data_IF_135184554396
#
_entry.id   IF_135184554396
#
_cell.length_a   1.000
_cell.length_b   1.000
_cell.length_c   1.000
_cell.angle_alpha   90.00
_cell.angle_beta   90.00
_cell.angle_gamma   90.00
#
_symmetry.space_group_name_H-M   'P 1'
#
loop_
_entity.id
_entity.type
_entity.pdbx_description
1 polymer ?
#
# COMPACT_ATOMS: atom_id res chain seq x y z
N UNK A 1 0.14 -19.29 56.30
CA UNK A 1 0.74 -19.04 55.03
C UNK A 1 0.18 -19.26 53.42
N UNK A 2 -0.93 -20.43 53.63
CA UNK A 2 -1.39 -20.91 52.26
C UNK A 2 -2.13 -19.89 51.83
N UNK A 3 -3.01 -19.28 52.30
CA UNK A 3 -4.25 -18.29 51.86
C UNK A 3 -3.66 -17.47 50.20
N UNK A 4 -2.27 -16.83 50.46
CA UNK A 4 -1.70 -15.86 49.96
C UNK A 4 -1.23 -16.78 48.65
N UNK A 5 -0.89 -17.80 48.47
CA UNK A 5 0.01 -18.67 47.65
C UNK A 5 -1.44 -18.74 46.96
N UNK A 6 -2.62 -19.17 47.43
CA UNK A 6 -4.06 -19.49 46.47
C UNK A 6 -4.48 -18.76 45.94
N UNK A 7 -4.54 -17.07 45.96
CA UNK A 7 -5.09 -16.03 45.56
C UNK A 7 -3.86 -15.78 43.98
N UNK A 8 -2.19 -15.88 44.56
CA UNK A 8 -1.54 -15.59 43.65
C UNK A 8 -1.30 -16.44 42.13
N UNK A 9 -1.45 -17.38 42.50
CA UNK A 9 -1.64 -18.48 41.30
C UNK A 9 -2.75 -17.75 40.27
N UNK A 10 -3.87 -18.00 40.55
CA UNK A 10 -5.25 -17.62 39.66
C UNK A 10 -4.77 -16.14 39.06
N UNK A 11 -4.21 -15.19 39.95
CA UNK A 11 -4.02 -13.86 39.50
C UNK A 11 -2.86 -14.23 38.22
N UNK A 12 -2.11 -14.74 38.60
CA UNK A 12 -0.82 -15.31 37.42
C UNK A 12 -0.99 -15.79 36.27
N UNK A 13 -1.99 -16.63 36.54
CA UNK A 13 -2.61 -17.70 35.29
C UNK A 13 -3.17 -16.77 34.23
N UNK A 14 -4.10 -16.13 35.29
CA UNK A 14 -4.81 -15.01 34.19
C UNK A 14 -4.06 -13.96 33.72
N UNK A 15 -2.78 -13.55 34.07
CA UNK A 15 -1.99 -12.68 33.37
C UNK A 15 -1.50 -12.95 32.57
N UNK A 16 -1.25 -14.04 32.47
CA UNK A 16 -0.47 -14.87 31.38
C UNK A 16 -1.37 -15.18 30.33
N UNK A 17 -2.58 -15.59 30.63
CA UNK A 17 -3.80 -15.90 29.49
C UNK A 17 -4.01 -14.40 28.64
N UNK A 18 -4.55 -13.68 29.17
CA UNK A 18 -4.61 -12.07 28.65
C UNK A 18 -3.10 -11.69 28.11
N UNK A 19 -2.19 -11.73 28.50
CA UNK A 19 -0.81 -11.56 27.76
C UNK A 19 -0.94 -12.33 26.26
N UNK A 20 -1.21 -13.44 25.93
CA UNK A 20 -1.00 -14.64 25.09
C UNK A 20 -1.58 -14.08 24.31
N UNK A 21 -2.97 -13.66 24.46
CA UNK A 21 -4.32 -13.11 24.02
C UNK A 21 -4.40 -11.92 23.10
N UNK A 22 -3.63 -10.97 24.09
CA UNK A 22 -3.08 -9.77 23.55
C UNK A 22 -1.48 -9.70 22.40
N UNK A 23 -0.51 -10.48 22.29
CA UNK A 23 0.15 -11.08 21.72
C UNK A 23 -0.49 -11.59 20.49
N UNK A 24 -1.38 -12.65 20.60
CA UNK A 24 -1.78 -13.34 18.89
C UNK A 24 -2.46 -12.16 18.90
N UNK A 25 -3.56 -11.29 19.63
CA UNK A 25 -4.12 -10.10 18.75
C UNK A 25 -3.16 -8.45 18.35
N UNK A 26 -1.77 -8.88 18.65
CA UNK A 26 -0.92 -7.79 17.99
C UNK A 26 -0.29 -8.37 16.79
N UNK A 27 -0.36 -9.57 16.66
CA UNK A 27 -0.11 -10.21 15.50
C UNK A 27 -0.60 -10.23 13.94
N UNK A 28 -1.79 -9.14 14.43
CA UNK A 28 -2.41 -8.57 13.12
C UNK A 28 -2.64 -7.16 12.59
N UNK A 29 -1.44 -6.83 13.12
CA UNK A 29 -1.23 -4.78 13.43
C UNK A 29 0.52 -4.55 12.84
N UNK A 30 0.40 -5.00 11.28
CA UNK A 30 1.01 -4.29 10.46
C UNK A 30 0.50 -3.14 10.68
N UNK A 31 1.08 -1.73 10.71
CA UNK A 31 0.83 -0.64 11.11
C UNK A 31 -0.66 -0.32 10.20
N UNK A 32 -1.66 0.48 11.34
CA UNK A 32 -2.59 1.15 10.51
C UNK A 32 -2.18 2.15 9.77
N UNK A 33 -2.44 1.72 8.79
CA UNK A 33 -2.48 3.37 7.96
C UNK A 33 -3.50 3.58 7.71
N UNK A 34 -4.03 4.89 8.63
CA UNK A 34 -5.53 5.73 8.28
C UNK A 34 -6.30 4.84 7.19
N UNK A 35 -7.08 4.41 7.62
CA UNK A 35 -8.68 4.07 6.44
C UNK A 35 -9.27 5.34 6.38
N UNK A 36 -9.37 6.34 6.12
CA UNK A 36 -10.01 7.45 6.04
C UNK A 36 -10.80 6.80 4.71
N UNK A 37 -11.81 6.58 4.78
CA UNK A 37 -12.93 5.76 3.71
C UNK A 37 -13.50 6.98 3.31
N UNK A 38 -13.22 7.71 1.90
CA UNK A 38 -13.77 8.94 0.87
C UNK A 38 -13.95 8.24 -0.24
N UNK A 39 -14.89 7.12 -0.10
CA UNK A 39 -15.57 7.21 -1.54
C UNK A 39 -15.57 8.57 -2.11
N UNK A 40 -15.02 9.40 -2.80
CA UNK A 40 -15.16 10.61 -3.54
C UNK A 40 -14.19 11.10 -4.45
N UNK A 41 -14.50 11.13 -5.83
CA UNK A 41 -13.10 11.58 -6.61
C UNK A 41 -12.56 12.79 -6.28
N UNK A 42 -11.26 12.87 -5.54
CA UNK A 42 -10.47 13.99 -5.86
C UNK A 42 -9.35 13.15 -5.17
N UNK A 43 -8.02 13.35 -6.67
CA UNK A 43 -6.91 13.32 -6.01
C UNK A 43 -6.36 14.09 -5.57
N UNK A 44 -6.62 13.38 -4.01
CA UNK A 44 -5.58 13.86 -2.83
C UNK A 44 -4.21 13.46 -3.43
N UNK A 45 -3.46 14.13 -4.17
CA UNK A 45 -2.08 14.57 -4.95
C UNK A 45 -1.02 13.25 -4.33
N UNK A 46 -1.40 12.61 -3.91
CA UNK A 46 0.06 11.92 -3.32
C UNK A 46 0.78 10.61 -4.50
N UNK A 47 1.65 10.52 -4.65
CA UNK A 47 2.27 9.60 -5.60
C UNK A 47 1.91 7.63 -4.83
N UNK A 48 1.28 6.94 -6.11
CA UNK A 48 0.70 5.35 -5.92
C UNK A 48 1.77 5.05 -5.12
N UNK A 49 2.81 5.54 -5.21
CA UNK A 49 4.03 4.32 -5.26
C UNK A 49 4.90 4.49 -4.03
N UNK A 50 5.30 6.24 -3.52
CA UNK A 50 6.25 6.45 -2.04
C UNK A 50 4.91 7.52 -1.34
N UNK A 51 4.16 7.67 -1.74
CA UNK A 51 2.90 8.07 -0.71
C UNK A 51 3.61 9.43 -1.13
N UNK A 52 4.28 10.17 -0.96
CA UNK A 52 5.06 11.82 -1.52
C UNK A 52 3.47 12.72 -1.86
N UNK A 53 3.11 13.23 -1.27
CA UNK A 53 2.02 14.65 -1.46
C UNK A 53 2.92 15.23 -3.05
N UNK A 54 2.19 15.17 -3.64
CA UNK A 54 2.40 15.98 -4.52
C UNK A 54 1.88 17.23 -5.09
N UNK A 55 2.92 18.57 -5.39
CA UNK A 55 2.25 19.94 -5.16
C UNK A 55 1.45 20.22 -7.08
N UNK A 56 0.67 21.55 -6.97
CA UNK A 56 0.25 22.13 -7.96
C UNK A 56 0.89 21.79 -9.33
N UNK A 57 1.04 20.92 -10.33
CA UNK A 57 1.96 20.43 -11.18
C UNK A 57 2.55 20.08 -11.40
N UNK A 58 3.11 19.21 -9.86
CA UNK A 58 3.67 18.05 -10.44
C UNK A 58 2.95 17.02 -10.94
N UNK A 59 3.51 16.04 -11.48
CA UNK A 59 2.83 14.71 -11.83
C UNK A 59 3.61 13.16 -11.85
N UNK A 60 2.76 12.60 -12.29
CA UNK A 60 3.31 10.90 -11.92
C UNK A 60 4.16 11.16 -13.27
N UNK A 61 5.16 10.30 -13.42
CA UNK A 61 6.02 10.26 -14.55
C UNK A 61 4.94 8.81 -15.51
N UNK A 62 4.28 8.75 -16.61
CA UNK A 62 3.46 7.77 -16.95
C UNK A 62 3.72 7.55 -18.35
N UNK A 63 3.42 6.21 -19.05
CA UNK A 63 3.85 6.18 -20.42
C UNK A 63 1.71 5.17 -20.79
N UNK A 64 1.38 6.15 -21.20
CA UNK A 64 0.07 5.39 -21.90
C UNK A 64 0.14 4.72 -23.40
N UNK A 65 -0.20 3.48 -23.35
CA UNK A 65 -0.49 2.79 -24.06
C UNK A 65 -1.68 2.64 -24.80
N UNK A 66 -2.17 3.41 -25.87
CA UNK A 66 -3.62 3.43 -26.39
C UNK A 66 -3.82 2.04 -26.93
N UNK A 67 -5.38 1.10 -26.69
CA UNK A 67 -5.31 0.37 -27.32
C UNK A 67 -6.82 0.19 -27.16
N UNK A 68 -7.42 -0.67 -28.24
CA UNK A 68 -9.04 -0.70 -28.08
C UNK A 68 -9.04 -2.43 -28.17
N UNK A 69 -9.70 -2.74 -26.92
CA UNK A 69 -11.09 -1.81 -26.21
C UNK A 69 -10.07 -1.35 -25.02
N UNK A 70 -9.47 -1.40 -24.54
CA UNK A 70 -8.53 -1.59 -23.20
C UNK A 70 -7.11 -0.76 -23.23
N UNK A 71 -6.66 0.41 -22.76
CA UNK A 71 -5.94 1.70 -22.80
C UNK A 71 -5.03 0.79 -21.68
N UNK A 72 -3.42 0.54 -22.18
CA UNK A 72 -2.86 -0.01 -20.68
C UNK A 72 -1.48 1.14 -20.47
N UNK A 73 -1.03 1.41 -19.03
CA UNK A 73 -0.28 1.99 -18.66
C UNK A 73 0.50 1.92 -18.13
N UNK A 74 1.94 2.43 -17.93
CA UNK A 74 2.89 2.30 -17.44
C UNK A 74 3.22 3.44 -16.21
N UNK A 75 3.16 3.01 -14.99
CA UNK A 75 3.63 4.23 -13.98
C UNK A 75 4.69 4.08 -13.51
N UNK A 76 5.66 4.69 -13.43
CA UNK A 76 7.13 5.14 -13.26
C UNK A 76 7.10 5.70 -11.85
N UNK A 77 6.76 6.46 -11.80
CA UNK A 77 7.01 7.11 -9.95
C UNK A 77 6.87 8.99 -10.06
N UNK A 78 6.72 9.57 -9.30
CA UNK A 78 6.68 10.73 -8.96
C UNK A 78 8.19 11.65 -9.20
N UNK A 79 8.33 13.07 -9.21
CA UNK A 79 9.78 13.25 -9.12
C UNK A 79 10.27 13.62 -7.80
N UNK A 80 9.99 13.03 -6.93
CA UNK A 80 10.61 12.34 -5.49
C UNK A 80 10.74 11.14 -5.57
N UNK A 81 10.54 10.03 -6.42
CA UNK A 81 10.84 8.63 -6.03
C UNK A 81 11.23 8.28 -7.35
N UNK A 82 11.61 9.23 -8.82
CA UNK A 82 11.89 8.77 -10.11
C UNK A 82 12.84 9.91 -10.18
N UNK A 83 14.01 9.43 -10.87
CA UNK A 83 14.58 8.05 -10.86
C UNK A 83 14.69 7.20 -9.61
N UNK A 84 14.69 6.18 -9.94
CA UNK A 84 14.79 5.18 -8.63
C UNK A 84 16.17 5.57 -7.65
N UNK A 85 15.87 5.60 -6.40
CA UNK A 85 16.99 5.81 -5.33
C UNK A 85 16.71 5.31 -4.60
N UNK A 86 17.88 5.16 -3.44
CA UNK A 86 17.72 4.50 -2.32
C UNK A 86 17.42 5.45 -0.90
N UNK A 87 16.78 6.61 -1.35
CA UNK A 87 16.46 7.03 -0.04
C UNK A 87 14.83 7.21 0.57
N UNK A 88 14.00 7.18 -1.14
CA UNK A 88 12.57 6.66 -1.24
C UNK A 88 13.00 5.73 -1.79
N UNK A 89 11.64 4.95 -1.10
CA UNK A 89 10.96 3.50 -0.95
C UNK A 89 10.14 3.68 -2.13
N UNK A 90 10.15 2.75 -2.93
CA UNK A 90 8.73 2.45 -4.17
C UNK A 90 8.09 1.33 -3.59
N UNK A 91 6.72 1.74 -3.21
CA UNK A 91 5.55 0.22 -2.68
C UNK A 91 4.64 -0.15 -3.87
N UNK A 92 4.76 -1.64 -4.35
CA UNK A 92 3.43 -2.16 -4.86
C UNK A 92 2.18 -1.60 -4.47
N UNK A 93 1.34 -0.90 -4.94
CA UNK A 93 0.09 -0.79 -4.04
C UNK A 93 -0.49 -2.00 -3.65
N UNK A 94 -0.33 -2.47 -4.95
CA UNK A 94 -1.19 -3.95 -5.07
C UNK A 94 -0.56 -5.40 -4.13
N UNK A 95 0.48 -5.78 -4.28
CA UNK A 95 0.95 -6.52 -3.74
C UNK A 95 2.03 -6.33 -2.50
N UNK A 96 2.15 -5.34 -1.92
CA UNK A 96 2.75 -4.42 -0.91
C UNK A 96 4.47 -5.02 -0.75
N UNK A 97 5.06 -5.36 -1.89
CA UNK A 97 6.43 -5.51 -1.80
C UNK A 97 7.02 -3.86 -2.35
N UNK A 98 8.38 -3.97 -2.00
CA UNK A 98 9.17 -2.74 -1.95
C UNK A 98 9.59 -3.09 -4.18
N UNK A 99 9.36 -2.48 -4.71
CA UNK A 99 9.73 -2.35 -6.16
C UNK A 99 11.33 -1.68 -6.28
N UNK A 100 12.16 -2.90 -6.90
CA UNK A 100 13.72 -2.88 -7.24
C UNK A 100 13.68 -1.74 -8.27
N UNK A 101 14.44 -1.13 -8.75
CA UNK A 101 15.15 -0.49 -9.50
C UNK A 101 14.64 -0.59 -11.13
N UNK A 102 14.31 -0.43 -12.22
CA UNK A 102 13.52 -0.22 -12.89
C UNK A 102 12.36 -1.07 -13.27
N UNK A 103 11.78 -1.68 -12.04
CA UNK A 103 10.19 -1.99 -11.60
C UNK A 103 9.23 -1.02 -11.64
N UNK A 104 8.14 -1.34 -12.93
CA UNK A 104 7.07 -0.47 -12.52
C UNK A 104 6.12 -0.29 -12.40
N UNK A 105 5.13 -0.02 -12.50
CA UNK A 105 3.65 -0.48 -11.92
C UNK A 105 3.00 -0.56 -13.42
N UNK A 106 1.86 -1.22 -13.42
CA UNK A 106 0.85 -1.28 -14.57
C UNK A 106 -0.07 -1.44 -14.17
N UNK A 107 -1.31 -0.30 -15.11
CA UNK A 107 -2.50 -0.23 -14.75
C UNK A 107 -3.21 -0.35 -15.71
N UNK A 108 -4.73 0.01 -16.05
CA UNK A 108 -5.41 -0.20 -16.85
C UNK A 108 -5.96 1.45 -17.04
N UNK A 109 -6.19 2.20 -18.10
CA UNK A 109 -6.40 3.17 -17.99
C UNK A 109 -7.94 3.94 -19.16
N UNK A 110 -9.20 4.11 -18.26
CA UNK A 110 -9.83 3.98 -19.28
C UNK A 110 -10.34 5.64 -19.47
N UNK A 111 -9.72 5.70 -20.91
CA UNK A 111 -10.00 7.28 -21.17
C UNK A 111 -11.96 7.79 -21.38
N UNK A 112 -12.35 8.61 -20.74
CA UNK A 112 -13.26 9.12 -21.29
C UNK A 112 -13.23 10.71 -21.55
N UNK A 113 -14.01 11.39 -22.38
CA UNK A 113 -13.94 12.73 -22.94
C UNK A 113 -13.14 13.80 -21.85
N UNK A 114 -14.19 13.60 -20.51
CA UNK A 114 -13.83 14.64 -19.71
C UNK A 114 -12.94 14.28 -18.21
N UNK A 115 -12.84 12.97 -18.48
CA UNK A 115 -12.21 12.14 -16.88
C UNK A 115 -11.03 10.87 -17.70
N UNK A 116 -9.86 11.09 -17.26
CA UNK A 116 -9.34 9.43 -17.22
C UNK A 116 -9.22 8.97 -15.77
N UNK A 117 -9.76 7.33 -15.42
CA UNK A 117 -10.10 6.52 -14.86
C UNK A 117 -8.55 5.94 -14.75
N UNK A 118 -7.79 5.78 -14.28
CA UNK A 118 -6.77 4.55 -13.92
C UNK A 118 -7.08 3.52 -12.39
N UNK A 119 -6.78 2.38 -12.99
CA UNK A 119 -7.00 1.06 -12.14
C UNK A 119 -5.66 0.64 -12.52
N UNK A 120 -4.59 0.51 -11.16
CA UNK A 120 -3.88 -0.57 -10.73
C UNK A 120 -3.80 -1.30 -10.77
N UNK A 121 -3.25 -2.16 -11.74
CA UNK A 121 -3.32 -3.94 -11.81
C UNK A 121 -1.79 -4.90 -10.79
N UNK A 122 -0.82 -3.85 -10.91
CA UNK A 122 0.22 -4.65 -10.40
C UNK A 122 1.33 -4.05 -10.84
N UNK A 123 2.81 -4.28 -9.73
CA UNK A 123 3.94 -4.18 -10.51
C UNK A 123 4.39 -5.13 -11.91
N UNK A 124 5.18 -5.10 -12.49
CA UNK A 124 6.26 -5.81 -12.65
C UNK A 124 5.92 -7.48 -12.83
N UNK A 125 6.36 -7.38 -10.94
CA UNK A 125 6.47 -9.03 -10.49
C UNK A 125 4.72 -9.26 -10.26
N UNK A 126 3.96 -9.11 -9.85
CA UNK A 126 2.79 -9.62 -9.30
C UNK A 126 1.96 -9.44 -10.34
N UNK A 127 2.05 -8.96 -11.63
CA UNK A 127 1.04 -8.40 -12.56
C UNK A 127 1.25 -9.95 -13.94
N UNK A 128 2.39 -10.14 -13.70
CA UNK A 128 3.12 -11.48 -14.23
C UNK A 128 3.06 -13.00 -13.64
N UNK A 129 3.10 -13.10 -12.24
CA UNK A 129 2.14 -14.17 -11.56
C UNK A 129 0.89 -14.69 -11.51
N UNK A 130 0.12 -13.66 -11.76
CA UNK A 130 -1.75 -13.69 -11.79
C UNK A 130 -2.01 -14.31 -13.11
N UNK A 131 -0.77 -13.90 -14.54
CA UNK A 131 -1.37 -14.41 -15.96
C UNK A 131 -0.17 -15.42 -16.20
#
# INVERSE_FOLDING_TARGET
MYNVFTFIVPIITGIIVIILLLLLLRKGSGETFDKTRTQQGVFHTSCPLCGSGLEKGQRVKSVLFKGTPDSMMEIYGCPHCYPPNNKIKRICPVCKTELAPGNIVIARAFLKPDKTHVHVLGCSECYRRKY
#
